data_IF_793600530498
#
_entry.id   IF_793600530498
#
_cell.length_a   1.000
_cell.length_b   1.000
_cell.length_c   1.000
_cell.angle_alpha   90.00
_cell.angle_beta   90.00
_cell.angle_gamma   90.00
#
_symmetry.space_group_name_H-M   'P 1'
#
loop_
_entity.id
_entity.type
_entity.pdbx_description
1 polymer ?
#
# COMPACT_ATOMS: atom_id res chain seq x y z
N UNK A 1 -12.10 15.52 -13.25
CA UNK A 1 -10.94 14.89 -13.67
C UNK A 1 -9.58 14.88 -13.46
N UNK A 2 -9.11 15.99 -13.67
CA UNK A 2 -7.93 16.39 -12.85
C UNK A 2 -7.75 15.87 -11.12
N UNK A 3 -9.04 16.41 -10.63
CA UNK A 3 -8.98 15.86 -9.19
C UNK A 3 -8.22 14.38 -9.01
N UNK A 4 -9.13 13.44 -9.78
CA UNK A 4 -9.04 12.19 -9.63
C UNK A 4 -7.36 11.56 -9.72
N UNK A 5 -6.83 12.14 -10.97
CA UNK A 5 -5.72 12.06 -11.47
C UNK A 5 -4.82 12.35 -10.17
N UNK A 6 -4.64 13.79 -9.67
CA UNK A 6 -3.83 13.93 -8.58
C UNK A 6 -3.73 13.00 -7.47
N UNK A 7 -5.01 12.66 -7.19
CA UNK A 7 -5.24 11.66 -5.85
C UNK A 7 -4.77 10.35 -6.39
N UNK A 8 -5.02 9.96 -7.37
CA UNK A 8 -4.10 8.84 -8.20
C UNK A 8 -2.40 8.40 -8.15
N UNK A 9 -1.93 9.89 -8.53
CA UNK A 9 -0.88 9.98 -8.87
C UNK A 9 -0.08 10.33 -7.20
N UNK A 10 -0.57 11.12 -6.17
CA UNK A 10 -0.76 10.53 -4.51
C UNK A 10 -0.78 9.75 -3.90
N UNK A 11 -1.45 9.00 -4.03
CA UNK A 11 -2.00 7.22 -3.77
C UNK A 11 -0.34 6.65 -4.41
N UNK A 12 -0.05 6.83 -5.85
CA UNK A 12 0.85 6.13 -6.40
C UNK A 12 2.42 6.54 -5.77
N UNK A 13 2.53 7.40 -5.77
CA UNK A 13 4.00 8.18 -4.60
C UNK A 13 3.42 7.59 -3.09
N UNK A 14 3.09 7.43 -2.66
CA UNK A 14 2.61 7.02 -1.30
C UNK A 14 3.12 5.23 -1.18
N UNK A 15 2.43 4.88 -1.85
CA UNK A 15 2.54 3.08 -2.22
C UNK A 15 3.85 2.92 -2.35
N UNK A 16 4.53 3.77 -3.21
CA UNK A 16 6.54 3.18 -3.65
C UNK A 16 7.01 3.82 -1.94
N UNK A 17 6.80 5.19 -1.60
CA UNK A 17 7.29 5.08 -0.35
C UNK A 17 7.49 3.70 0.81
N UNK A 18 5.41 3.86 0.62
CA UNK A 18 5.21 2.51 1.81
C UNK A 18 6.05 1.26 1.27
N UNK A 19 6.14 0.44 0.54
CA UNK A 19 6.97 -0.37 -0.36
C UNK A 19 8.52 -0.64 0.29
N UNK A 20 9.22 0.72 0.00
CA UNK A 20 10.09 0.98 0.40
C UNK A 20 10.53 0.89 1.90
N UNK A 21 9.58 1.41 2.58
CA UNK A 21 9.75 1.63 4.15
C UNK A 21 9.50 -0.06 4.53
N UNK A 22 9.06 -1.00 4.13
CA UNK A 22 8.02 -1.97 4.44
C UNK A 22 9.53 -3.20 4.09
N UNK A 23 10.06 -3.03 3.11
CA UNK A 23 11.27 -3.75 2.36
C UNK A 23 12.36 -3.43 3.44
N UNK A 24 12.60 -2.49 4.03
CA UNK A 24 13.35 -1.86 5.01
C UNK A 24 13.73 -2.35 6.19
N UNK A 25 12.44 -2.44 6.53
CA UNK A 25 11.94 -3.40 8.25
C UNK A 25 11.62 -4.50 8.01
N UNK A 26 11.87 -5.32 6.87
CA UNK A 26 11.69 -6.41 7.09
C UNK A 26 10.07 -7.22 6.94
N UNK A 27 9.32 -6.11 6.64
CA UNK A 27 7.82 -6.19 6.19
C UNK A 27 7.46 -6.74 5.06
N UNK A 28 6.26 -7.95 4.67
CA UNK A 28 5.89 -8.10 3.84
C UNK A 28 5.30 -7.15 2.56
N UNK A 29 5.74 -7.01 1.25
CA UNK A 29 4.68 -5.87 0.50
C UNK A 29 4.12 -7.02 -0.56
N UNK A 30 2.96 -5.95 -1.37
CA UNK A 30 1.91 -6.49 -1.69
C UNK A 30 3.00 -7.20 -3.21
N UNK A 31 4.28 -6.66 -3.61
CA UNK A 31 4.71 -7.57 -4.29
C UNK A 31 5.68 -8.70 -4.26
N UNK A 32 5.99 -9.19 -3.07
CA UNK A 32 6.17 -9.97 -2.63
C UNK A 32 5.09 -10.82 -2.06
N UNK A 33 4.35 -10.56 -1.97
CA UNK A 33 3.23 -11.52 -0.77
C UNK A 33 1.91 -11.65 -2.16
N UNK A 34 1.52 -10.89 -2.75
CA UNK A 34 0.79 -10.52 -4.32
C UNK A 34 0.58 -12.26 -4.73
N UNK A 35 1.82 -12.41 -5.68
CA UNK A 35 2.15 -13.32 -6.48
C UNK A 35 1.97 -14.61 -5.83
N UNK A 36 2.48 -15.29 -4.64
CA UNK A 36 2.61 -16.03 -3.67
C UNK A 36 1.09 -16.32 -3.55
N UNK A 37 0.35 -15.56 -2.82
CA UNK A 37 -1.05 -15.50 -2.69
C UNK A 37 -2.06 -16.37 -3.91
N UNK A 38 -1.91 -15.75 -5.21
CA UNK A 38 -2.58 -15.95 -5.75
C UNK A 38 -2.25 -17.25 -6.46
N UNK A 39 -0.79 -17.55 -6.36
CA UNK A 39 -0.76 -19.12 -6.77
C UNK A 39 -0.99 -20.12 -5.72
N UNK A 40 -1.25 -19.66 -4.65
CA UNK A 40 -0.98 -20.75 -3.38
C UNK A 40 -2.35 -20.54 -2.32
N UNK A 41 -2.93 -19.22 -2.49
CA UNK A 41 -3.99 -18.92 -1.41
C UNK A 41 -3.73 -19.01 0.03
N UNK A 42 -4.16 -19.52 0.64
CA UNK A 42 -4.32 -19.17 1.82
C UNK A 42 -3.01 -19.99 2.53
N UNK A 43 -2.24 -20.69 1.65
CA UNK A 43 -1.29 -21.50 2.69
C UNK A 43 0.10 -20.19 2.36
N UNK A 44 -0.47 -19.34 1.49
CA UNK A 44 0.66 -18.20 1.75
C UNK A 44 0.36 -17.25 2.71
N UNK A 45 -0.56 -17.08 3.25
CA UNK A 45 -1.23 -16.28 4.51
C UNK A 45 -0.60 -16.84 5.60
N UNK A 46 -0.06 -18.19 6.02
CA UNK A 46 0.32 -19.18 7.03
C UNK A 46 1.68 -19.10 6.89
N UNK A 47 2.43 -18.81 5.98
CA UNK A 47 3.89 -18.33 5.71
C UNK A 47 4.18 -16.75 5.89
N UNK A 48 3.53 -16.12 5.83
CA UNK A 48 3.84 -14.86 6.66
C UNK A 48 3.83 -14.32 8.00
N UNK A 49 4.66 -14.09 8.36
CA UNK A 49 3.85 -13.34 10.02
C UNK A 49 2.90 -12.60 9.96
N UNK A 50 2.53 -12.58 10.91
CA UNK A 50 1.30 -11.74 11.74
C UNK A 50 1.30 -10.48 11.49
N UNK A 51 2.64 -10.09 11.97
CA UNK A 51 3.02 -8.52 12.05
C UNK A 51 2.80 -7.91 10.51
N UNK A 52 2.80 -8.98 9.51
CA UNK A 52 3.01 -8.22 7.87
C UNK A 52 1.55 -8.81 7.28
N UNK A 53 0.94 -9.60 8.27
CA UNK A 53 -0.47 -9.90 7.61
C UNK A 53 -1.33 -8.26 7.79
N UNK A 54 -0.93 -8.09 9.29
CA UNK A 54 -1.73 -6.45 9.91
C UNK A 54 -0.97 -5.61 9.37
N UNK A 55 0.30 -5.08 8.39
CA UNK A 55 0.94 -4.51 7.77
C UNK A 55 -0.14 -4.34 6.71
N UNK A 56 -0.03 -5.31 5.74
CA UNK A 56 -0.45 -5.32 4.53
C UNK A 56 -2.17 -5.01 4.45
N UNK A 57 -2.42 -5.41 5.41
CA UNK A 57 -4.79 -5.52 5.54
C UNK A 57 -5.27 -4.49 6.09
N UNK A 58 -4.20 -3.82 6.54
CA UNK A 58 -4.97 -2.80 7.60
C UNK A 58 -3.95 -1.55 7.58
N UNK A 59 -2.71 -1.31 7.93
CA UNK A 59 -1.68 -0.48 8.01
C UNK A 59 -1.45 -0.06 6.64
N UNK A 60 -1.38 -0.68 5.49
CA UNK A 60 -1.29 -0.11 4.17
C UNK A 60 -2.13 -0.05 3.62
N UNK A 61 -3.18 -0.36 3.74
CA UNK A 61 -4.72 0.90 3.64
C UNK A 61 -5.05 1.70 3.89
N UNK A 62 -4.88 2.16 5.19
CA UNK A 62 -4.38 3.48 5.91
C UNK A 62 -3.31 4.21 5.47
N UNK A 63 -1.99 3.85 5.42
CA UNK A 63 -0.64 4.49 4.48
C UNK A 63 -1.24 5.33 3.15
N UNK A 64 -2.28 4.15 2.57
CA UNK A 64 -2.46 5.09 1.22
C UNK A 64 -3.69 5.54 1.20
N UNK A 65 -4.59 5.96 2.51
CA UNK A 65 -5.69 6.68 2.52
C UNK A 65 -4.43 8.62 2.54
N UNK A 66 -3.19 8.31 3.28
CA UNK A 66 -2.83 9.30 3.24
C UNK A 66 -2.58 10.28 2.35
N UNK A 67 -2.11 9.44 1.13
CA UNK A 67 -2.04 9.93 -0.49
C UNK A 67 -3.32 10.18 -0.90
N UNK A 68 -4.31 9.60 -0.71
CA UNK A 68 -5.88 10.19 -1.13
C UNK A 68 -6.02 11.63 -0.33
N UNK A 69 -5.69 11.52 0.68
CA UNK A 69 -5.94 13.16 1.52
C UNK A 69 -4.91 14.35 1.17
N UNK A 70 -3.79 14.09 0.87
CA UNK A 70 -2.64 14.98 -0.04
C UNK A 70 -2.99 15.32 -1.21
N UNK A 71 -3.81 14.20 -2.15
CA UNK A 71 -3.83 14.41 -3.45
C UNK A 71 -5.29 15.55 -3.55
N UNK A 72 -6.06 14.86 -2.57
CA UNK A 72 -7.96 16.03 -2.70
C UNK A 72 -6.93 17.59 -1.99
N UNK A 73 -6.52 17.52 -1.36
CA UNK A 73 -6.01 18.95 -0.40
C UNK A 73 -5.09 19.61 -1.28
N UNK A 74 -4.14 19.12 -2.45
CA UNK A 74 -3.29 19.38 -3.42
C UNK A 74 -4.63 20.12 -4.48
N UNK A 75 -5.81 19.61 -5.00
CA UNK A 75 -6.35 19.73 -5.95
C UNK A 75 -7.08 20.77 -5.29
N UNK A 76 -7.85 21.03 -3.55
CA UNK A 76 -8.33 22.36 -3.86
C UNK A 76 -7.99 23.58 -3.09
N UNK A 77 -6.19 23.34 -3.65
CA UNK A 77 -5.59 24.51 -3.10
C UNK A 77 -5.25 25.16 -5.12
N UNK A 78 -5.17 24.13 -6.03
CA UNK A 78 -5.32 24.71 -7.17
C UNK A 78 -6.43 25.33 -7.68
#
# INVERSE_FOLDING_TARGET
MLRIYLIGISILIIAIIANLIASKIGLATWYDFGPKFFKRGYIALQEIGFISIFWLFILYPIVLALGYLIGNKIYNLL
#
